data_IF_680458987295
#
_entry.id   IF_680458987295
#
_cell.length_a   1.000
_cell.length_b   1.000
_cell.length_c   1.000
_cell.angle_alpha   90.00
_cell.angle_beta   90.00
_cell.angle_gamma   90.00
#
_symmetry.space_group_name_H-M   'P 1'
#
loop_
_entity.id
_entity.type
_entity.pdbx_description
1 polymer ?
#
# COMPACT_ATOMS: atom_id res chain seq x y z
N UNK A 1 8.09 21.87 -15.12
CA UNK A 1 7.95 23.32 -15.04
C UNK A 1 8.94 23.99 -14.10
N UNK A 2 9.97 25.15 -15.04
CA UNK A 2 10.86 25.83 -14.02
C UNK A 2 10.40 26.63 -13.25
N UNK A 3 11.04 27.41 -12.26
CA UNK A 3 10.90 28.40 -11.34
C UNK A 3 10.58 29.46 -12.00
N UNK A 4 11.00 29.93 -13.44
CA UNK A 4 10.85 31.33 -14.17
C UNK A 4 8.90 31.05 -14.51
N UNK A 5 8.86 29.79 -14.93
CA UNK A 5 7.00 29.68 -15.45
C UNK A 5 5.84 29.12 -14.26
N UNK A 6 6.91 28.81 -12.92
CA UNK A 6 6.10 28.87 -11.90
C UNK A 6 5.65 30.30 -11.00
N UNK A 7 6.88 31.71 -11.74
CA UNK A 7 6.76 32.57 -11.42
C UNK A 7 5.95 33.50 -11.90
N UNK A 8 5.84 33.01 -13.11
CA UNK A 8 5.00 33.75 -14.25
C UNK A 8 3.29 33.21 -13.69
N UNK A 9 3.17 31.76 -13.63
CA UNK A 9 1.72 31.67 -13.07
C UNK A 9 1.22 32.51 -11.54
N UNK A 10 2.27 32.36 -10.83
CA UNK A 10 2.19 33.20 -9.60
C UNK A 10 1.26 34.60 -9.51
N UNK A 11 2.10 35.11 -10.91
CA UNK A 11 1.82 36.80 -10.85
C UNK A 11 0.86 36.99 -11.70
N UNK A 12 0.06 35.97 -12.40
CA UNK A 12 -0.77 35.73 -13.53
C UNK A 12 -2.33 35.90 -12.69
N UNK A 13 -1.96 35.09 -11.48
CA UNK A 13 -3.07 34.05 -10.56
C UNK A 13 -3.22 35.54 -9.65
N UNK A 14 -2.52 36.16 -9.07
CA UNK A 14 -2.28 37.38 -8.42
C UNK A 14 -3.32 39.05 -9.31
N UNK A 15 -3.27 38.73 -10.36
CA UNK A 15 -4.10 39.28 -10.97
C UNK A 15 -4.45 39.28 -12.26
N UNK A 16 -5.75 38.87 -12.39
CA UNK A 16 -5.91 37.85 -14.02
C UNK A 16 -6.84 39.14 -14.86
N UNK A 17 -5.88 39.04 -16.13
CA UNK A 17 -6.33 40.02 -17.18
C UNK A 17 -6.02 40.17 -18.16
N UNK A 18 -6.74 39.78 -19.79
CA UNK A 18 -6.39 39.93 -20.63
C UNK A 18 -4.72 39.87 -21.09
N UNK A 19 -4.66 41.12 -20.39
CA UNK A 19 -3.28 41.67 -20.87
C UNK A 19 -1.99 40.67 -20.09
N UNK A 20 -2.14 40.52 -18.91
CA UNK A 20 -1.47 39.58 -18.07
C UNK A 20 -1.49 37.96 -18.42
N UNK A 21 -2.26 37.48 -19.18
CA UNK A 21 -2.38 36.23 -19.69
C UNK A 21 -1.71 36.20 -20.88
N UNK A 22 -2.10 37.16 -21.60
CA UNK A 22 -0.85 37.42 -22.92
C UNK A 22 0.92 37.43 -22.38
N UNK A 23 1.02 37.93 -21.63
CA UNK A 23 2.49 37.96 -21.10
C UNK A 23 3.16 36.45 -20.98
N UNK A 24 1.94 35.84 -20.58
CA UNK A 24 2.86 34.39 -20.55
C UNK A 24 3.25 33.43 -21.53
N UNK A 25 4.30 32.99 -21.12
CA UNK A 25 4.95 31.87 -22.58
C UNK A 25 3.73 31.22 -23.22
N UNK A 26 3.90 30.91 -24.41
CA UNK A 26 3.07 30.25 -25.36
C UNK A 26 2.37 28.58 -24.73
N UNK A 27 3.57 27.77 -23.92
CA UNK A 27 2.88 26.48 -23.66
C UNK A 27 2.33 26.54 -22.20
N UNK A 28 2.41 27.98 -21.32
CA UNK A 28 2.00 27.93 -19.93
C UNK A 28 0.46 28.89 -20.69
N UNK A 29 0.17 29.24 -21.28
CA UNK A 29 -1.25 29.95 -21.83
C UNK A 29 -1.99 28.77 -22.14
N UNK A 30 -1.15 27.92 -23.10
CA UNK A 30 -2.22 26.39 -23.18
C UNK A 30 -2.42 25.84 -22.36
N UNK A 31 -2.32 25.72 -21.00
CA UNK A 31 -1.94 24.93 -19.73
C UNK A 31 -2.80 25.78 -18.75
N UNK A 32 -2.93 27.15 -19.26
CA UNK A 32 -3.50 28.00 -17.62
C UNK A 32 -4.26 27.08 -16.78
N UNK A 33 -5.27 26.30 -17.38
CA UNK A 33 -6.57 26.13 -17.33
C UNK A 33 -6.44 24.99 -16.03
N UNK A 34 -5.05 24.59 -16.33
CA UNK A 34 -5.10 23.03 -15.37
C UNK A 34 -4.14 23.54 -14.17
N UNK A 35 -3.68 25.03 -14.21
CA UNK A 35 -3.32 25.44 -12.68
C UNK A 35 -4.03 26.12 -11.82
N UNK A 36 -4.22 26.50 -10.45
CA UNK A 36 -4.47 27.77 -10.01
C UNK A 36 -3.96 27.74 -9.08
N UNK A 37 -4.17 28.88 -7.96
CA UNK A 37 -3.34 29.32 -6.94
C UNK A 37 -4.27 29.07 -5.70
N UNK A 38 -3.99 28.40 -4.34
CA UNK A 38 -4.83 28.40 -3.35
C UNK A 38 -3.74 27.82 -1.84
N UNK A 39 -4.02 29.40 -1.10
CA UNK A 39 -3.35 29.62 0.06
C UNK A 39 -2.07 29.62 -0.27
N UNK A 40 -1.63 30.21 -0.96
CA UNK A 40 -0.40 31.08 -1.70
C UNK A 40 0.00 29.51 -2.52
N UNK A 41 -0.09 28.28 -2.34
CA UNK A 41 0.45 27.55 -3.55
C UNK A 41 0.06 27.22 -4.53
N UNK A 42 0.58 26.90 -5.48
CA UNK A 42 0.38 26.85 -7.05
C UNK A 42 0.18 25.22 -7.04
N UNK A 43 -1.46 25.34 -7.49
CA UNK A 43 -1.59 23.39 -7.71
C UNK A 43 -2.02 23.43 -9.27
N UNK A 44 -2.04 22.27 -9.63
CA UNK A 44 -1.50 21.79 -11.00
C UNK A 44 -2.89 20.29 -11.01
N UNK A 45 -4.19 20.45 -11.90
CA UNK A 45 -4.81 19.32 -11.96
C UNK A 45 -4.62 18.72 -13.15
N UNK A 46 -4.42 17.18 -12.88
CA UNK A 46 -4.27 16.21 -14.83
C UNK A 46 -5.91 16.14 -15.19
N UNK A 47 -5.74 16.23 -16.65
CA UNK A 47 -7.41 16.22 -16.81
C UNK A 47 -8.13 15.01 -17.06
N UNK A 48 -7.51 14.26 -16.36
CA UNK A 48 -8.08 12.56 -15.59
C UNK A 48 -8.40 12.01 -14.89
N UNK A 49 -7.84 12.82 -13.33
CA UNK A 49 -8.11 12.61 -11.93
C UNK A 49 -8.80 13.52 -11.37
N UNK A 50 -8.94 14.95 -11.63
CA UNK A 50 -9.81 15.58 -10.60
C UNK A 50 -9.32 16.06 -10.03
N UNK A 51 -7.48 15.39 -9.30
CA UNK A 51 -6.31 15.44 -8.25
C UNK A 51 -5.80 16.71 -7.79
N UNK A 52 -6.04 17.53 -7.46
CA UNK A 52 -4.88 18.74 -7.44
C UNK A 52 -3.64 18.12 -7.12
N UNK A 53 -2.59 18.67 -7.50
CA UNK A 53 -1.00 18.63 -7.14
C UNK A 53 -0.66 19.65 -6.81
N UNK A 54 0.22 19.90 -5.80
CA UNK A 54 1.09 21.03 -5.45
C UNK A 54 2.23 20.85 -6.00
N UNK A 55 2.45 22.21 -7.15
CA UNK A 55 3.37 22.10 -7.89
C UNK A 55 4.83 22.39 -6.55
N UNK A 56 5.64 21.49 -6.97
CA UNK A 56 6.93 21.90 -6.39
C UNK A 56 7.76 22.50 -7.23
N UNK A 57 8.59 23.69 -6.56
CA UNK A 57 9.44 23.91 -7.40
C UNK A 57 10.69 23.31 -7.49
N UNK A 58 11.60 24.52 -8.54
CA UNK A 58 12.84 23.64 -8.43
C UNK A 58 14.00 23.51 -7.71
N UNK A 59 13.80 23.55 -6.46
CA UNK A 59 14.46 23.27 -5.12
C UNK A 59 15.27 21.80 -5.37
N UNK A 60 16.29 21.24 -5.27
CA UNK A 60 16.89 19.97 -4.93
C UNK A 60 16.58 19.05 -3.73
N UNK A 61 16.46 19.50 -2.82
CA UNK A 61 16.32 19.25 -1.33
C UNK A 61 14.79 19.13 -1.29
N UNK A 62 14.11 20.17 -1.71
CA UNK A 62 12.94 19.79 -1.15
C UNK A 62 12.32 18.77 -2.25
N UNK A 63 12.67 18.78 -3.27
CA UNK A 63 11.97 17.52 -4.41
C UNK A 63 12.69 16.20 -3.45
N UNK A 64 14.02 16.02 -2.66
CA UNK A 64 14.81 15.23 -2.40
C UNK A 64 13.75 14.38 -0.90
N UNK A 65 13.67 15.69 -0.50
CA UNK A 65 12.81 15.26 0.94
C UNK A 65 11.26 14.58 0.73
N UNK A 66 10.87 15.03 -0.21
CA UNK A 66 9.47 15.10 -0.56
C UNK A 66 9.92 13.67 -1.27
N UNK A 67 10.25 13.39 -1.76
CA UNK A 67 10.88 11.78 -2.22
C UNK A 67 11.36 10.90 -1.61
N UNK A 68 12.06 11.23 -0.35
CA UNK A 68 12.14 10.56 0.52
C UNK A 68 10.97 9.92 1.47
N UNK A 69 10.21 10.80 1.69
CA UNK A 69 8.68 10.56 2.41
C UNK A 69 7.90 9.59 1.60
N UNK A 70 7.71 9.59 0.17
CA UNK A 70 7.44 8.25 -0.77
C UNK A 70 8.13 6.89 -0.52
N UNK A 71 9.17 7.26 -0.64
CA UNK A 71 10.17 6.10 -1.07
C UNK A 71 10.85 5.31 0.67
N UNK A 72 11.50 6.19 1.34
CA UNK A 72 12.69 5.39 2.69
C UNK A 72 11.31 5.52 3.65
N UNK A 73 10.69 6.43 3.99
CA UNK A 73 9.97 6.62 4.46
C UNK A 73 8.92 5.16 5.32
N UNK A 74 9.10 4.66 6.68
CA UNK A 74 8.77 3.58 7.13
C UNK A 74 7.28 3.14 6.56
N UNK A 75 6.43 4.07 6.29
CA UNK A 75 4.48 4.29 5.83
C UNK A 75 4.79 3.59 4.21
N UNK A 76 6.18 3.78 3.86
CA UNK A 76 5.96 3.80 2.20
C UNK A 76 6.39 2.45 1.59
N UNK A 77 6.97 1.71 2.61
CA UNK A 77 7.43 0.36 1.86
C UNK A 77 9.00 0.23 1.03
N UNK A 78 9.61 1.13 0.92
CA UNK A 78 10.67 1.38 0.03
C UNK A 78 10.17 0.38 -1.63
N UNK A 79 9.30 1.48 -1.94
CA UNK A 79 8.67 0.97 -3.49
C UNK A 79 9.20 0.92 -4.30
N UNK A 80 8.80 0.11 -5.46
CA UNK A 80 9.70 -0.02 -6.62
C UNK A 80 9.40 1.66 -7.51
N UNK A 81 10.36 1.46 -8.35
CA UNK A 81 10.21 2.92 -9.40
C UNK A 81 8.35 3.27 -9.38
N UNK A 82 8.43 2.37 -10.08
CA UNK A 82 6.33 2.67 -10.50
C UNK A 82 6.03 3.13 -9.45
N UNK A 83 5.09 2.96 -8.42
CA UNK A 83 4.62 2.67 -7.14
C UNK A 83 5.32 4.14 -6.65
N UNK A 84 6.21 4.12 -6.36
CA UNK A 84 6.87 5.22 -5.96
C UNK A 84 6.41 6.54 -6.53
N UNK A 85 6.65 6.52 -7.97
CA UNK A 85 6.09 7.82 -9.11
C UNK A 85 4.75 8.03 -8.18
N UNK A 86 3.84 6.72 -8.48
CA UNK A 86 2.35 6.81 -7.86
C UNK A 86 1.60 7.27 -6.91
N UNK A 87 2.64 7.10 -6.09
CA UNK A 87 2.61 7.81 -4.73
C UNK A 87 2.60 9.46 -4.73
N UNK A 88 3.97 9.76 -5.41
CA UNK A 88 4.33 10.68 -5.13
C UNK A 88 3.23 11.87 -5.78
N UNK A 89 2.89 11.10 -7.27
CA UNK A 89 1.96 12.06 -7.99
C UNK A 89 0.63 12.41 -7.18
N UNK A 90 0.40 11.72 -6.24
CA UNK A 90 -0.92 12.07 -5.94
C UNK A 90 -1.13 13.83 -5.52
N UNK A 91 0.15 13.77 -4.82
CA UNK A 91 0.12 15.06 -3.94
C UNK A 91 0.73 16.14 -4.26
N UNK A 92 1.95 16.05 -5.48
CA UNK A 92 2.90 16.87 -5.76
C UNK A 92 3.29 16.78 -7.60
N UNK A 93 3.24 18.32 -8.09
CA UNK A 93 3.74 18.34 -9.51
C UNK A 93 5.09 18.62 -9.53
N UNK A 94 6.10 17.85 -10.89
CA UNK A 94 7.32 19.20 -11.22
C UNK A 94 7.79 18.44 -12.54
N UNK A 95 7.99 19.40 -13.29
CA UNK A 95 8.49 18.46 -14.61
C UNK A 95 9.67 17.47 -14.53
N UNK A 96 9.39 16.19 -15.09
CA UNK A 96 10.45 14.71 -15.97
C UNK A 96 10.22 14.34 -14.04
N UNK A 97 9.77 14.51 -13.39
CA UNK A 97 9.27 13.89 -11.91
C UNK A 97 9.63 11.84 -12.39
N UNK A 98 9.13 11.43 -13.09
CA UNK A 98 9.34 10.19 -13.17
C UNK A 98 11.03 9.44 -14.04
N UNK A 99 11.38 10.60 -14.51
CA UNK A 99 12.95 10.15 -14.06
C UNK A 99 13.40 10.68 -13.12
N UNK A 100 13.27 11.69 -12.47
CA UNK A 100 14.13 11.54 -11.21
C UNK A 100 13.42 10.82 -9.88
N UNK A 101 12.34 9.95 -9.81
CA UNK A 101 12.02 9.08 -8.95
C UNK A 101 13.24 7.66 -9.41
N UNK A 102 12.82 7.60 -11.16
CA UNK A 102 13.86 6.35 -11.46
C UNK A 102 15.29 6.68 -11.08
N UNK A 103 15.72 7.65 -10.83
CA UNK A 103 17.24 7.80 -10.42
C UNK A 103 17.59 7.33 -8.60
N UNK A 104 16.44 8.44 -8.18
CA UNK A 104 16.63 7.78 -6.64
C UNK A 104 16.16 6.66 -6.32
N UNK A 105 15.37 5.77 -6.64
CA UNK A 105 15.03 4.23 -6.45
C UNK A 105 16.49 3.58 -7.04
N UNK A 106 17.00 3.94 -8.10
CA UNK A 106 17.99 3.05 -8.23
C UNK A 106 19.27 3.15 -7.64
N UNK A 107 19.69 4.65 -7.11
CA UNK A 107 20.66 4.90 -5.96
C UNK A 107 20.39 4.59 -4.41
N UNK A 108 18.66 3.90 -4.30
CA UNK A 108 18.69 3.25 -3.00
C UNK A 108 19.21 2.38 -3.03
N UNK A 109 20.23 2.29 -1.44
CA UNK A 109 21.20 1.03 -1.11
C UNK A 109 20.35 0.00 -0.62
N UNK A 110 19.66 0.29 0.15
CA UNK A 110 18.14 -0.64 1.14
C UNK A 110 17.46 -1.55 0.11
N UNK A 111 17.13 -1.16 -1.23
CA UNK A 111 16.17 -1.31 -2.57
C UNK A 111 17.14 -2.58 -3.22
N UNK A 112 18.47 -1.98 -3.42
CA UNK A 112 19.74 -3.14 -4.07
C UNK A 112 20.15 -4.25 -3.81
N UNK A 113 20.14 -3.93 -1.87
CA UNK A 113 20.55 -5.08 -0.86
C UNK A 113 19.52 -6.13 -0.78
N UNK A 114 17.91 -5.86 -0.86
CA UNK A 114 17.29 -6.42 -0.24
C UNK A 114 16.12 -7.45 -1.45
N UNK A 115 16.18 -6.25 -3.04
CA UNK A 115 15.07 -6.91 -3.35
C UNK A 115 15.73 -8.03 -4.71
N UNK A 116 15.30 -9.09 -4.94
CA UNK A 116 15.71 -10.22 -5.58
C UNK A 116 15.68 -9.74 -6.85
N UNK A 117 16.37 -9.89 -8.09
CA UNK A 117 16.52 -10.16 -9.06
C UNK A 117 14.76 -10.47 -9.88
N UNK A 118 14.14 -9.98 -11.16
CA UNK A 118 12.65 -10.26 -11.34
C UNK A 118 13.04 -11.78 -11.83
N UNK A 119 11.81 -12.75 -11.24
CA UNK A 119 11.79 -14.11 -12.02
C UNK A 119 10.36 -14.21 -12.14
N UNK A 120 10.09 -14.72 -13.29
CA UNK A 120 8.87 -15.18 -13.94
C UNK A 120 7.97 -16.19 -13.22
N UNK A 121 7.31 -16.32 -12.49
CA UNK A 121 6.55 -17.23 -11.93
C UNK A 121 5.27 -17.36 -12.96
N UNK A 122 5.45 -19.36 -13.06
CA UNK A 122 4.37 -19.60 -14.05
C UNK A 122 2.75 -19.12 -13.62
N UNK A 123 1.99 -18.89 -14.44
CA UNK A 123 0.77 -18.27 -14.11
C UNK A 123 -0.32 -19.85 -13.18
N UNK A 124 -1.07 -19.49 -12.30
CA UNK A 124 -1.17 -19.91 -11.13
C UNK A 124 -2.89 -19.84 -11.62
N UNK A 125 -3.79 -20.87 -11.41
CA UNK A 125 -4.75 -20.89 -11.13
C UNK A 125 -5.84 -20.12 -10.32
N UNK A 126 -6.08 -18.66 -10.89
CA UNK A 126 -7.19 -17.65 -10.13
C UNK A 126 -7.83 -18.69 -9.17
N UNK A 127 -8.63 -18.33 -8.93
CA UNK A 127 -10.08 -18.72 -7.84
C UNK A 127 -10.73 -17.45 -8.60
N UNK A 128 -12.38 -17.72 -8.65
CA UNK A 128 -13.25 -16.57 -8.77
C UNK A 128 -12.64 -15.27 -7.84
N UNK A 129 -12.73 -14.32 -8.64
CA UNK A 129 -12.92 -12.93 -7.70
C UNK A 129 -14.26 -12.94 -7.08
N UNK A 130 -13.88 -12.27 -5.53
CA UNK A 130 -15.59 -12.14 -4.63
C UNK A 130 -15.95 -10.47 -5.96
N UNK A 131 -16.94 -10.46 -5.30
CA UNK A 131 -17.97 -9.31 -5.79
C UNK A 131 -17.81 -7.97 -4.76
N UNK A 132 -17.71 -8.18 -3.50
CA UNK A 132 -17.58 -7.53 -2.68
C UNK A 132 -16.20 -7.35 -1.53
N UNK A 133 -15.54 -6.22 -1.08
CA UNK A 133 -14.78 -6.09 -0.12
C UNK A 133 -15.09 -7.14 1.25
N UNK A 134 -14.02 -7.64 1.24
CA UNK A 134 -14.43 -8.93 2.94
C UNK A 134 -15.76 -9.85 2.80
N UNK A 135 -16.50 -10.18 1.42
CA UNK A 135 -16.95 -11.37 1.77
C UNK A 135 -16.13 -12.52 1.20
N UNK A 136 -15.02 -12.06 0.89
CA UNK A 136 -14.02 -13.93 0.69
C UNK A 136 -12.51 -12.80 1.48
N UNK A 137 -11.84 -13.79 2.01
CA UNK A 137 -10.26 -13.80 2.41
C UNK A 137 -9.69 -14.62 2.42
N UNK A 138 -8.30 -14.52 2.37
CA UNK A 138 -7.48 -15.40 2.56
C UNK A 138 -6.39 -15.58 4.02
N UNK A 139 -6.31 -16.29 4.64
CA UNK A 139 -5.56 -16.57 5.74
C UNK A 139 -3.89 -17.33 6.11
N UNK A 140 -3.17 -16.81 6.32
CA UNK A 140 -1.71 -17.55 6.02
C UNK A 140 -0.63 -17.01 7.24
N UNK A 141 0.38 -18.27 7.37
CA UNK A 141 0.97 -18.07 7.95
C UNK A 141 2.22 -17.68 7.27
N UNK A 142 3.23 -16.53 7.52
CA UNK A 142 4.80 -16.78 7.38
C UNK A 142 5.22 -16.80 8.70
N UNK A 143 6.30 -18.26 8.59
CA UNK A 143 7.39 -18.82 9.62
C UNK A 143 8.70 -18.63 9.04
N UNK A 144 9.75 -18.82 9.99
CA UNK A 144 10.74 -19.06 9.78
C UNK A 144 11.39 -17.30 10.05
N UNK A 145 10.98 -16.55 10.40
CA UNK A 145 11.62 -15.32 10.77
C UNK A 145 12.14 -15.29 12.41
N UNK A 146 13.41 -14.79 12.67
CA UNK A 146 14.34 -14.50 13.53
C UNK A 146 13.61 -14.26 15.02
N UNK A 147 13.45 -14.42 16.05
CA UNK A 147 12.82 -14.39 17.35
C UNK A 147 12.87 -12.25 17.39
N UNK A 148 11.29 -12.07 17.24
CA UNK A 148 11.54 -10.27 17.91
C UNK A 148 11.79 -10.84 19.44
N UNK A 149 11.59 -9.54 20.11
CA UNK A 149 12.07 -9.06 21.48
C UNK A 149 11.22 -10.02 22.19
N UNK A 150 9.89 -10.69 21.77
CA UNK A 150 8.52 -11.52 22.47
C UNK A 150 8.80 -12.77 22.35
N UNK A 151 9.85 -13.19 21.59
CA UNK A 151 9.86 -14.63 21.40
C UNK A 151 8.87 -15.03 20.39
N UNK A 152 8.71 -14.38 19.53
CA UNK A 152 7.41 -14.37 18.41
C UNK A 152 8.60 -14.65 16.77
N UNK A 153 8.13 -15.77 16.16
CA UNK A 153 9.26 -16.14 14.78
C UNK A 153 8.32 -16.14 13.87
N UNK A 154 6.73 -16.06 13.70
CA UNK A 154 5.93 -15.18 12.67
C UNK A 154 5.22 -14.55 12.20
N UNK A 155 4.51 -14.19 11.72
CA UNK A 155 3.06 -13.27 10.94
C UNK A 155 1.84 -14.49 10.43
N UNK A 156 0.89 -13.80 11.16
CA UNK A 156 -0.45 -14.38 10.58
C UNK A 156 -1.32 -12.92 9.56
N UNK A 157 -1.49 -13.38 8.77
CA UNK A 157 -1.77 -12.45 7.27
C UNK A 157 -3.24 -12.68 6.85
N UNK A 158 -4.43 -11.65 7.40
CA UNK A 158 -5.42 -11.80 6.85
C UNK A 158 -5.74 -11.17 5.10
N UNK A 159 -5.95 -11.30 4.19
CA UNK A 159 -6.02 -10.97 3.02
C UNK A 159 -7.43 -10.50 2.79
N UNK A 160 -8.06 -9.25 2.57
CA UNK A 160 -9.58 -9.49 1.42
C UNK A 160 -9.32 -10.01 0.23
N UNK A 161 -9.73 -10.77 -0.54
CA UNK A 161 -9.65 -11.36 -1.81
C UNK A 161 -9.95 -10.05 -2.98
N UNK A 162 -10.92 -9.62 -2.90
CA UNK A 162 -11.26 -8.30 -3.50
C UNK A 162 -10.47 -7.00 -3.70
N UNK A 163 -10.49 -6.62 -2.66
CA UNK A 163 -9.41 -5.25 -2.57
C UNK A 163 -8.00 -5.60 -2.16
N UNK A 164 -7.87 -6.63 -2.22
CA UNK A 164 -6.23 -7.61 -1.45
C UNK A 164 -5.90 -6.29 -0.35
N UNK A 165 -6.75 -5.55 0.67
CA UNK A 165 -5.99 -5.25 2.25
C UNK A 165 -5.80 -6.10 3.05
N UNK A 166 -4.80 -6.10 3.45
CA UNK A 166 -4.07 -6.96 4.42
C UNK A 166 -3.98 -6.81 6.10
N UNK A 167 -4.36 -7.58 6.84
CA UNK A 167 -4.02 -7.48 8.28
C UNK A 167 -3.31 -8.31 8.76
N UNK A 168 -2.35 -7.74 9.60
CA UNK A 168 -0.71 -8.39 9.89
C UNK A 168 -0.33 -8.34 11.41
N UNK A 169 -0.51 -9.87 12.08
CA UNK A 169 0.04 -9.59 13.83
C UNK A 169 0.91 -10.90 13.81
N UNK A 170 2.30 -10.47 14.59
CA UNK A 170 3.29 -10.92 15.26
C UNK A 170 2.24 -11.99 15.79
N UNK A 171 3.04 -13.37 15.76
CA UNK A 171 2.43 -14.71 16.36
C UNK A 171 4.36 -15.46 16.75
N UNK A 172 3.61 -16.53 17.90
CA UNK A 172 4.56 -17.35 18.32
C UNK A 172 4.90 -18.79 16.77
N UNK A 173 5.45 -19.37 17.11
CA UNK A 173 5.58 -20.58 15.59
C UNK A 173 4.57 -21.61 16.24
N UNK A 174 4.37 -21.52 17.28
CA UNK A 174 3.14 -22.47 17.57
C UNK A 174 1.88 -21.74 18.47
N UNK A 175 1.33 -20.50 17.48
CA UNK A 175 0.82 -19.91 18.14
C UNK A 175 -1.22 -20.79 18.18
N UNK A 176 -1.83 -20.92 19.37
CA UNK A 176 -3.09 -21.61 19.34
C UNK A 176 -4.30 -21.40 18.29
N UNK A 177 -5.02 -21.91 18.17
CA UNK A 177 -6.70 -22.18 17.71
C UNK A 177 -7.39 -20.72 17.96
N UNK A 178 -6.99 -20.91 19.88
CA UNK A 178 -7.84 -19.50 20.24
C UNK A 178 -7.36 -18.37 19.72
N UNK A 179 -6.06 -17.92 20.03
CA UNK A 179 -5.29 -16.87 19.91
C UNK A 179 -5.33 -16.38 18.42
N UNK A 180 -5.18 -17.40 17.55
CA UNK A 180 -5.74 -17.23 16.64
C UNK A 180 -6.94 -16.04 16.08
N UNK A 181 -8.01 -17.18 16.61
CA UNK A 181 -9.09 -16.84 16.50
C UNK A 181 -9.69 -15.02 17.06
N UNK A 182 -8.98 -14.65 18.14
CA UNK A 182 -8.89 -13.47 18.96
C UNK A 182 -8.44 -12.25 17.85
N UNK A 183 -7.06 -12.91 17.07
CA UNK A 183 -6.70 -12.14 16.20
C UNK A 183 -7.55 -11.73 15.09
N UNK A 184 -8.38 -12.85 14.56
CA UNK A 184 -9.14 -12.49 13.57
C UNK A 184 -10.48 -11.44 13.86
N UNK A 185 -10.90 -11.61 15.24
CA UNK A 185 -11.70 -11.12 15.62
C UNK A 185 -11.73 -9.72 16.09
N UNK A 186 -10.05 -9.23 16.41
CA UNK A 186 -10.00 -8.18 16.55
C UNK A 186 -9.65 -7.33 15.26
N UNK A 187 -9.04 -7.68 14.43
CA UNK A 187 -8.10 -7.33 13.27
C UNK A 187 -9.40 -7.36 12.31
N UNK A 188 -9.85 -8.65 11.79
CA UNK A 188 -10.85 -8.62 10.90
C UNK A 188 -12.70 -8.25 11.05
N UNK A 189 -13.16 -9.12 11.88
CA UNK A 189 -14.33 -9.27 12.65
C UNK A 189 -14.71 -7.57 12.63
N UNK A 190 -14.16 -7.40 13.88
CA UNK A 190 -14.15 -5.85 14.47
C UNK A 190 -14.31 -4.70 13.65
N UNK A 191 -13.65 -4.47 12.47
CA UNK A 191 -13.39 -4.20 10.97
C UNK A 191 -14.40 -4.25 10.44
N UNK A 192 -14.71 -5.08 9.78
CA UNK A 192 -15.43 -5.74 8.41
C UNK A 192 -16.56 -6.84 8.24
N UNK A 193 -17.00 -7.09 9.65
CA UNK A 193 -17.52 -8.32 10.27
C UNK A 193 -17.65 -9.56 9.38
N UNK A 194 -18.28 -10.49 9.36
CA UNK A 194 -18.10 -11.71 8.88
C UNK A 194 -18.03 -12.37 7.58
N UNK A 195 -16.64 -12.36 7.01
CA UNK A 195 -16.72 -13.21 5.74
C UNK A 195 -17.40 -13.97 5.41
N UNK A 196 -18.18 -14.30 4.18
CA UNK A 196 -18.96 -15.25 3.48
C UNK A 196 -17.97 -16.71 3.37
N UNK A 197 -17.24 -16.42 2.48
CA UNK A 197 -15.81 -17.46 2.39
C UNK A 197 -14.55 -17.38 2.79
N UNK A 198 -14.11 -18.25 2.80
CA UNK A 198 -12.32 -18.19 3.77
C UNK A 198 -11.74 -19.09 2.85
N UNK A 199 -10.14 -18.67 2.54
CA UNK A 199 -9.69 -19.56 2.04
C UNK A 199 -8.39 -19.54 2.63
N UNK A 200 -8.20 -20.84 3.25
CA UNK A 200 -6.73 -21.14 4.37
C UNK A 200 -5.89 -22.22 3.12
N UNK A 201 -4.52 -21.93 3.10
CA UNK A 201 -4.57 -23.62 3.27
C UNK A 201 -4.47 -24.44 4.13
N UNK A 202 -4.14 -25.50 4.01
CA UNK A 202 -4.35 -27.16 4.87
C UNK A 202 -3.28 -27.00 5.89
N UNK A 203 -2.86 -25.93 6.31
CA UNK A 203 -2.28 -25.81 7.89
C UNK A 203 -3.74 -25.97 8.95
N UNK A 204 -2.91 -26.80 9.73
CA UNK A 204 -3.96 -27.87 10.74
C UNK A 204 -4.19 -26.69 11.66
N UNK A 205 -3.61 -25.33 11.62
CA UNK A 205 -4.15 -24.13 12.70
C UNK A 205 -5.07 -23.75 12.43
N UNK A 206 -5.36 -23.87 11.25
CA UNK A 206 -7.01 -23.25 10.21
C UNK A 206 -7.95 -24.09 10.04
N UNK A 207 -8.24 -24.86 11.18
CA UNK A 207 -9.14 -26.16 11.36
C UNK A 207 -10.87 -25.36 11.94
N UNK A 208 -11.63 -26.38 11.91
CA UNK A 208 -13.18 -26.58 12.58
C UNK A 208 -12.69 -25.91 14.08
N UNK A 209 -11.98 -26.45 15.01
CA UNK A 209 -11.21 -25.65 15.89
C UNK A 209 -11.02 -24.50 16.39
N UNK A 210 -10.65 -23.54 15.43
CA UNK A 210 -10.67 -22.85 15.16
C UNK A 210 -11.77 -21.80 15.12
N UNK A 211 -12.57 -22.19 13.58
CA UNK A 211 -14.05 -21.70 14.08
C UNK A 211 -15.15 -21.77 15.19
N UNK A 212 -14.66 -23.12 15.60
CA UNK A 212 -15.08 -22.93 17.28
C UNK A 212 -15.13 -21.92 18.09
N UNK A 213 -13.56 -21.58 18.21
CA UNK A 213 -13.23 -20.73 18.90
C UNK A 213 -13.52 -19.31 18.51
N UNK A 214 -13.76 -18.86 17.34
CA UNK A 214 -14.34 -17.73 16.71
C UNK A 214 -15.92 -17.43 16.80
N UNK A 215 -16.85 -18.69 17.21
CA UNK A 215 -18.38 -18.23 17.12
C UNK A 215 -18.12 -18.77 18.67
N UNK A 216 -18.05 -19.25 19.45
CA UNK A 216 -17.64 -18.85 21.20
C UNK A 216 -17.56 -17.20 21.21
N UNK A 217 -15.85 -16.93 20.64
CA UNK A 217 -16.00 -15.21 21.11
C UNK A 217 -16.90 -14.65 20.90
N UNK A 218 -17.66 -14.77 19.69
CA UNK A 218 -18.81 -13.71 19.37
C UNK A 218 -19.86 -13.97 19.89
N UNK A 219 -20.35 -14.95 21.00
CA UNK A 219 -21.05 -15.73 21.67
C UNK A 219 -22.43 -16.47 20.78
N UNK A 220 -22.34 -16.73 19.80
CA UNK A 220 -22.59 -17.62 18.42
C UNK A 220 -22.74 -19.46 18.66
N UNK A 221 -23.44 -19.98 18.23
CA UNK A 221 -23.57 -21.11 18.32
C UNK A 221 -23.38 -21.95 16.75
N UNK A 222 -23.41 -21.16 15.87
CA UNK A 222 -23.85 -21.03 14.55
C UNK A 222 -22.44 -21.28 14.00
N UNK A 223 -22.08 -22.63 13.26
CA UNK A 223 -20.64 -23.40 12.50
C UNK A 223 -21.06 -22.94 11.30
N UNK A 224 -20.63 -22.15 10.47
CA UNK A 224 -20.36 -21.86 9.12
C UNK A 224 -19.93 -23.19 8.16
N UNK A 225 -20.41 -23.25 7.19
CA UNK A 225 -20.15 -24.61 6.47
C UNK A 225 -18.75 -24.08 5.69
N UNK A 226 -17.50 -24.07 6.30
CA UNK A 226 -16.51 -23.92 5.89
C UNK A 226 -16.28 -24.53 4.35
N UNK A 227 -16.25 -23.85 3.38
CA UNK A 227 -16.04 -24.18 2.00
C UNK A 227 -14.47 -25.06 2.37
N UNK A 228 -13.72 -26.00 2.36
CA UNK A 228 -12.63 -26.20 2.47
C UNK A 228 -12.09 -26.67 1.49
N UNK A 229 -11.27 -25.79 0.21
CA UNK A 229 -11.40 -26.01 -1.14
C UNK A 229 -9.50 -25.50 -0.78
N UNK A 230 -8.74 -26.46 -0.64
CA UNK A 230 -7.41 -26.18 -0.56
C UNK A 230 -6.96 -26.18 -2.02
N UNK A 231 -7.17 -24.45 -2.30
CA UNK A 231 -6.35 -24.28 -3.53
C UNK A 231 -5.29 -23.09 -3.06
N UNK A 232 -4.52 -23.27 -4.03
CA UNK A 232 -2.39 -22.77 -3.61
C UNK A 232 -3.47 -21.22 -4.25
N UNK A 233 -3.64 -20.35 -3.52
CA UNK A 233 -3.61 -19.03 -4.17
C UNK A 233 -2.19 -18.28 -4.45
N UNK A 234 -2.18 -18.00 -5.50
CA UNK A 234 -0.78 -17.35 -6.11
C UNK A 234 -1.04 -15.95 -5.81
N UNK A 235 -1.38 -15.30 -5.30
CA UNK A 235 -1.90 -14.10 -4.57
C UNK A 235 -1.02 -13.97 -3.35
N UNK A 236 -0.90 -15.21 -2.16
CA UNK A 236 -0.40 -15.40 -1.39
C UNK A 236 0.91 -15.24 -1.06
N UNK A 237 1.95 -16.18 -2.18
CA UNK A 237 3.18 -15.69 -1.97
C UNK A 237 3.58 -14.56 -2.62
N UNK A 238 3.40 -13.73 -3.23
CA UNK A 238 2.99 -12.54 -3.91
C UNK A 238 2.92 -11.46 -2.81
N UNK A 239 1.89 -11.07 -1.37
CA UNK A 239 2.02 -10.77 -0.56
C UNK A 239 3.26 -11.29 0.79
N UNK A 240 3.36 -12.51 0.65
CA UNK A 240 4.35 -12.61 1.78
C UNK A 240 5.90 -12.43 1.18
N UNK A 241 5.96 -12.20 0.06
CA UNK A 241 7.20 -11.49 -0.31
C UNK A 241 7.32 -10.04 -0.20
N UNK A 242 6.48 -9.48 -0.80
CA UNK A 242 6.22 -8.48 -0.34
C UNK A 242 6.40 -7.95 1.43
N UNK A 243 5.76 -8.35 2.07
CA UNK A 243 5.79 -8.35 3.32
C UNK A 243 7.22 -8.67 3.69
N UNK A 244 7.74 -9.77 3.52
CA UNK A 244 9.13 -9.91 3.86
C UNK A 244 10.55 -9.00 3.29
N UNK A 245 10.43 -8.14 2.37
CA UNK A 245 10.93 -7.24 1.28
C UNK A 245 10.94 -5.99 2.48
N UNK A 246 9.63 -5.79 2.44
CA UNK A 246 9.44 -4.32 3.57
C UNK A 246 10.21 -4.93 4.76
N UNK A 247 9.80 -5.67 5.57
CA UNK A 247 10.70 -6.11 6.90
C UNK A 247 11.74 -5.98 7.22
N UNK A 248 12.66 -6.39 5.98
CA UNK A 248 14.10 -6.19 5.30
C UNK A 248 14.73 -5.04 5.25
N UNK A 249 13.46 -4.23 4.77
CA UNK A 249 14.09 -2.72 4.60
C UNK A 249 14.31 -2.33 6.03
N UNK A 250 13.45 -2.49 6.66
CA UNK A 250 13.17 -1.77 8.15
C UNK A 250 13.96 -2.03 8.87
N UNK A 251 13.85 -3.64 9.34
CA UNK A 251 14.58 -4.15 10.59
C UNK A 251 16.36 -3.68 10.43
N UNK A 252 16.60 -2.54 10.99
CA UNK A 252 17.97 -2.21 11.52
C UNK A 252 18.88 -3.39 12.15
N UNK A 253 17.59 -4.21 13.07
CA UNK A 253 17.90 -5.51 14.04
C UNK A 253 16.80 -6.05 13.99
N UNK A 254 17.14 -7.67 13.67
CA UNK A 254 16.15 -8.58 13.42
C UNK A 254 15.40 -8.67 15.00
N UNK A 255 15.34 -8.14 15.56
CA UNK A 255 14.61 -8.06 16.95
C UNK A 255 13.15 -7.43 17.29
N UNK A 256 13.69 -6.26 16.05
CA UNK A 256 12.29 -5.48 16.10
C UNK A 256 11.33 -5.36 15.03
N UNK A 257 11.96 -6.42 14.58
CA UNK A 257 11.11 -6.54 13.01
C UNK A 257 9.11 -6.46 13.20
N UNK A 258 9.20 -7.25 14.14
CA UNK A 258 7.14 -7.46 14.82
C UNK A 258 6.73 -5.59 15.20
N UNK A 259 7.81 -4.78 15.77
CA UNK A 259 7.11 -3.36 15.97
C UNK A 259 6.99 -2.40 14.57
N UNK A 260 7.69 -2.78 13.14
CA UNK A 260 7.35 -2.70 11.63
C UNK A 260 6.32 -3.22 11.18
N UNK A 261 5.54 -4.08 11.58
CA UNK A 261 4.25 -4.66 11.29
C UNK A 261 2.88 -3.55 10.56
N UNK A 262 3.36 -2.54 11.65
CA UNK A 262 1.42 -1.54 11.06
C UNK A 262 2.55 -0.56 9.79
N UNK A 263 3.82 -0.09 9.93
CA UNK A 263 4.82 0.12 9.02
C UNK A 263 4.16 -0.43 7.92
N UNK A 264 4.64 -1.72 7.64
CA UNK A 264 4.29 -2.64 7.07
C UNK A 264 2.88 -2.66 6.23
N UNK A 265 2.22 -3.09 7.45
CA UNK A 265 0.90 -3.04 6.94
C UNK A 265 0.25 -2.07 6.40
N UNK A 266 0.45 -0.82 6.80
CA UNK A 266 0.22 0.56 6.11
C UNK A 266 0.68 0.72 4.65
N UNK A 267 2.52 0.32 4.56
CA UNK A 267 2.41 0.68 3.54
C UNK A 267 2.66 -0.60 2.08
N UNK A 268 1.75 -1.70 2.37
CA UNK A 268 1.25 -2.59 1.40
C UNK A 268 -0.22 -1.96 1.23
N UNK A 269 -0.72 -1.74 1.95
CA UNK A 269 -2.27 -1.29 1.81
C UNK A 269 -2.59 0.04 1.20
N UNK A 270 -1.79 0.78 0.84
CA UNK A 270 -1.55 2.17 -0.02
C UNK A 270 -0.56 1.70 -1.46
N UNK A 271 -0.18 0.85 -1.33
CA UNK A 271 0.50 0.89 -2.93
C UNK A 271 -0.62 0.13 -3.65
N UNK A 272 -0.09 0.42 -5.14
CA UNK A 272 -1.05 -0.02 -6.18
C UNK A 272 -1.15 -1.35 -6.44
N UNK A 273 -2.12 -2.22 -6.62
CA UNK A 273 -1.72 -3.37 -7.09
C UNK A 273 -2.32 -3.59 -8.31
N UNK A 274 -1.77 -4.15 -8.89
CA UNK A 274 -1.26 -4.75 -10.23
C UNK A 274 -2.88 -4.95 -10.89
N UNK A 275 -3.57 -6.00 -10.32
CA UNK A 275 -4.80 -6.99 -10.40
C UNK A 275 -5.89 -6.03 -10.49
N UNK A 276 -5.50 -4.84 -9.68
CA UNK A 276 -7.26 -3.73 -8.84
C UNK A 276 -6.67 -2.11 -10.06
N UNK A 277 -5.43 -2.01 -10.65
CA UNK A 277 -4.88 -1.08 -10.73
C UNK A 277 -5.28 0.30 -9.48
N UNK A 278 -5.70 -0.07 -8.51
CA UNK A 278 -5.64 0.74 -7.25
C UNK A 278 -5.19 0.63 -6.16
N UNK A 279 -5.15 1.43 -5.06
CA UNK A 279 -4.46 0.59 -4.01
C UNK A 279 -5.19 0.14 -3.04
N UNK A 280 -5.44 -0.97 -2.04
CA UNK A 280 -6.16 -1.66 -1.53
C UNK A 280 -7.01 -0.42 -0.85
N UNK A 281 -6.41 0.25 -0.04
CA UNK A 281 -7.38 1.12 1.03
C UNK A 281 -8.31 2.42 0.18
N UNK A 282 -8.35 2.50 -1.06
CA UNK A 282 -8.96 2.96 -1.97
C UNK A 282 -10.14 1.95 -2.79
N UNK A 283 -9.96 0.90 -3.16
CA UNK A 283 -10.61 -0.10 -3.34
C UNK A 283 -11.65 -0.39 -2.17
N UNK A 284 -11.49 -0.55 -0.96
CA UNK A 284 -12.19 -0.73 -0.01
C UNK A 284 -13.05 0.01 0.69
N UNK A 285 -12.35 1.51 0.81
CA UNK A 285 -13.11 2.17 1.28
C UNK A 285 -12.85 4.39 0.38
N UNK A 286 -12.92 3.88 -1.06
CA UNK A 286 -12.68 4.71 -1.85
C UNK A 286 -12.10 6.14 -1.39
N UNK A 287 -11.04 5.59 -1.07
CA UNK A 287 -9.99 7.04 -0.34
C UNK A 287 -8.86 6.72 -0.28
N UNK A 288 -7.58 7.31 -0.59
CA UNK A 288 -6.48 7.28 -0.21
C UNK A 288 -6.37 7.34 1.63
N UNK A 289 -5.77 7.30 2.37
CA UNK A 289 -4.89 7.57 3.58
C UNK A 289 -3.98 8.80 3.46
N UNK A 290 -4.22 9.73 4.37
CA UNK A 290 -3.08 10.78 4.35
C UNK A 290 -1.60 10.40 5.32
#
# INVERSE_FOLDING_TARGET
>A
MNDADAKQLLDYFAAPSGKSRQKLAKHLRARIHRYRVHNGLLLYSAVDDNADRIVVPNDHELKLRITYEYHDAPTSGHPGREKTYLLLTRDFYWSHQYKWVRKYVRACEVCQRVKPAPFSQAPLQSLPTPSECWQSISMDFVFGLPPDNKRRTGIVVFVDRFSKMVHLAAVPAEVPAKQTARLFVDMVFRHHGMPIDIVSDRDPRFTARFWQEVFELLGTQLSMSTADHPQTDGQRERVNRVLVDALKSYAHSFQYWSDCLPMAEFAINNSVHVSTGHTPFYVNAMRHPR
#
